data_IF_527488317721
#
_entry.id   IF_527488317721
#
_cell.length_a   1.000
_cell.length_b   1.000
_cell.length_c   1.000
_cell.angle_alpha   90.00
_cell.angle_beta   90.00
_cell.angle_gamma   90.00
#
_symmetry.space_group_name_H-M   'P 1'
#
loop_
_entity.id
_entity.type
_entity.pdbx_description
1 polymer ?
#
# COMPACT_ATOMS: atom_id res chain seq x y z
N UNK A 1 -38.01 42.20 -85.42
CA UNK A 1 -38.01 43.03 -83.88
C UNK A 1 -39.08 43.28 -82.92
N UNK A 2 -38.88 42.62 -82.17
CA UNK A 2 -39.96 42.02 -81.01
C UNK A 2 -39.00 41.36 -79.92
N UNK A 3 -38.63 41.74 -78.90
CA UNK A 3 -38.26 41.58 -77.75
C UNK A 3 -38.95 40.65 -76.61
N UNK A 4 -38.81 39.58 -76.89
CA UNK A 4 -39.99 38.60 -75.42
C UNK A 4 -38.92 39.26 -74.51
N UNK A 5 -39.93 39.23 -73.26
CA UNK A 5 -39.21 39.50 -71.57
C UNK A 5 -39.56 37.75 -71.36
N UNK A 6 -38.66 37.19 -70.63
CA UNK A 6 -38.58 36.33 -69.70
C UNK A 6 -38.81 36.55 -68.12
N UNK A 7 -39.91 37.13 -67.75
CA UNK A 7 -40.05 36.43 -66.51
C UNK A 7 -40.12 35.31 -65.58
N UNK A 8 -38.98 35.29 -64.75
CA UNK A 8 -38.39 33.98 -63.96
C UNK A 8 -38.95 34.39 -62.42
N UNK A 9 -40.01 33.93 -62.16
CA UNK A 9 -40.44 33.55 -61.02
C UNK A 9 -39.63 32.71 -59.87
N UNK A 10 -38.64 33.55 -58.70
CA UNK A 10 -38.10 32.85 -57.95
C UNK A 10 -38.99 32.58 -56.53
N UNK A 11 -39.34 31.08 -56.65
CA UNK A 11 -40.25 30.68 -55.30
C UNK A 11 -38.72 30.45 -54.34
N UNK A 12 -38.88 31.34 -53.08
CA UNK A 12 -37.98 31.08 -52.20
C UNK A 12 -38.52 30.11 -51.72
N UNK A 13 -38.10 28.56 -51.33
CA UNK A 13 -38.33 27.50 -50.04
C UNK A 13 -37.82 27.85 -48.41
N UNK A 14 -38.14 28.43 -47.45
CA UNK A 14 -38.18 28.65 -46.61
C UNK A 14 -37.90 27.26 -46.18
N UNK A 15 -36.79 26.61 -46.13
CA UNK A 15 -36.38 25.66 -45.03
C UNK A 15 -35.92 25.88 -44.09
N UNK A 16 -36.99 25.83 -42.44
CA UNK A 16 -37.09 25.39 -41.24
C UNK A 16 -36.46 24.44 -40.65
N UNK A 17 -34.86 24.65 -41.04
CA UNK A 17 -33.99 23.71 -40.07
C UNK A 17 -34.87 24.08 -38.21
N UNK A 18 -35.11 22.48 -38.26
CA UNK A 18 -35.38 22.56 -36.32
C UNK A 18 -33.85 23.01 -35.78
N UNK A 19 -34.03 23.93 -35.45
CA UNK A 19 -32.51 24.65 -34.35
C UNK A 19 -33.06 23.33 -32.97
N UNK A 20 -31.99 21.98 -33.24
CA UNK A 20 -31.75 21.17 -32.10
C UNK A 20 -30.66 21.84 -30.99
N UNK A 21 -31.50 23.00 -30.09
CA UNK A 21 -30.74 23.06 -28.76
C UNK A 21 -29.49 21.96 -28.63
N UNK A 22 -28.14 22.19 -28.92
CA UNK A 22 -27.20 21.74 -28.70
C UNK A 22 -27.28 22.23 -26.61
N UNK A 23 -27.70 21.44 -26.22
CA UNK A 23 -27.54 21.43 -24.25
C UNK A 23 -26.24 21.06 -24.43
N UNK A 24 -25.34 22.37 -23.96
CA UNK A 24 -23.85 22.60 -23.62
C UNK A 24 -24.18 22.29 -22.01
N UNK A 25 -24.19 20.81 -21.97
CA UNK A 25 -23.58 20.50 -20.41
C UNK A 25 -22.64 21.07 -20.24
N UNK A 26 -22.73 21.76 -19.15
CA UNK A 26 -21.64 22.56 -18.21
C UNK A 26 -20.78 21.86 -18.23
N UNK A 27 -19.52 21.53 -18.40
CA UNK A 27 -18.44 20.57 -17.94
C UNK A 27 -18.72 20.40 -16.08
N UNK A 28 -19.08 19.18 -15.97
CA UNK A 28 -19.27 19.01 -14.18
C UNK A 28 -18.74 18.88 -13.66
N UNK A 29 -18.03 19.95 -12.43
CA UNK A 29 -17.15 20.29 -11.64
C UNK A 29 -16.90 19.44 -11.23
N UNK A 30 -15.71 18.54 -11.56
CA UNK A 30 -15.57 17.27 -10.84
C UNK A 30 -15.05 17.96 -9.30
N UNK A 31 -15.06 17.22 -8.49
CA UNK A 31 -14.74 17.22 -7.22
C UNK A 31 -13.51 16.41 -6.51
N UNK A 32 -12.48 17.01 -6.26
CA UNK A 32 -11.71 15.94 -5.64
C UNK A 32 -11.61 15.72 -4.33
N UNK A 33 -11.18 14.22 -3.80
CA UNK A 33 -11.49 13.61 -2.31
C UNK A 33 -10.50 14.15 -1.96
N UNK A 34 -9.51 15.51 -2.21
CA UNK A 34 -8.28 15.45 -1.71
C UNK A 34 -8.55 16.41 -0.43
N UNK A 35 -8.32 16.51 0.76
CA UNK A 35 -8.48 16.98 1.98
C UNK A 35 -6.94 18.23 2.11
N UNK A 36 -6.49 19.01 1.61
CA UNK A 36 -6.01 20.37 1.96
C UNK A 36 -5.35 20.12 2.85
N UNK A 37 -5.39 20.30 3.49
CA UNK A 37 -4.81 20.00 5.03
C UNK A 37 -3.79 19.20 4.85
N UNK A 38 -4.49 17.51 5.00
CA UNK A 38 -3.69 16.51 4.55
C UNK A 38 -2.34 16.73 3.61
N UNK A 39 -2.61 17.01 2.41
CA UNK A 39 -1.58 17.55 1.42
C UNK A 39 -0.58 18.11 1.52
N UNK A 40 -1.33 19.28 2.37
CA UNK A 40 -0.17 20.49 2.88
C UNK A 40 1.13 19.96 3.69
N UNK A 41 0.62 19.34 4.51
CA UNK A 41 0.78 18.55 5.69
C UNK A 41 2.09 17.20 5.18
N UNK A 42 1.34 16.86 4.13
CA UNK A 42 2.19 15.25 3.58
C UNK A 42 2.75 15.98 2.32
N UNK A 43 3.07 17.19 1.91
CA UNK A 43 3.93 17.82 1.12
C UNK A 43 5.11 18.18 1.87
N UNK A 44 5.19 18.71 3.10
CA UNK A 44 5.57 19.35 4.51
C UNK A 44 6.36 18.20 4.66
N UNK A 45 5.99 17.48 5.11
CA UNK A 45 6.45 15.87 5.37
C UNK A 45 7.83 15.56 4.55
N UNK A 46 7.49 15.23 3.34
CA UNK A 46 8.00 14.68 2.30
C UNK A 46 9.10 15.86 1.67
N UNK A 47 9.01 16.49 2.29
CA UNK A 47 10.46 18.17 1.75
C UNK A 47 11.73 17.39 1.94
N UNK A 48 12.88 17.51 1.07
CA UNK A 48 14.17 16.78 1.45
C UNK A 48 14.17 15.57 1.08
N UNK A 49 12.92 14.72 0.68
CA UNK A 49 13.00 13.04 0.56
C UNK A 49 12.64 12.93 -0.22
N UNK A 50 12.65 11.46 -0.78
CA UNK A 50 12.05 11.03 -2.01
C UNK A 50 11.04 9.62 -1.28
N UNK A 51 9.99 9.85 -1.74
CA UNK A 51 9.62 8.40 -1.71
C UNK A 51 7.94 9.68 -2.09
N UNK A 52 6.80 8.87 -0.97
CA UNK A 52 5.47 9.03 -0.96
C UNK A 52 4.78 9.05 0.42
N UNK A 53 3.60 9.33 0.55
CA UNK A 53 2.37 9.70 1.45
C UNK A 53 1.30 9.30 0.74
N UNK A 54 0.39 8.45 1.18
CA UNK A 54 -1.03 8.04 0.64
C UNK A 54 -2.42 8.23 2.29
N UNK A 55 -2.99 8.74 1.75
CA UNK A 55 -4.12 8.18 3.47
C UNK A 55 -5.33 8.38 2.10
N UNK A 56 -6.13 7.42 2.63
CA UNK A 56 -7.60 6.64 2.43
C UNK A 56 -8.31 6.41 3.59
N UNK A 57 -9.34 7.30 3.24
CA UNK A 57 -11.08 6.86 4.23
C UNK A 57 -11.24 5.55 3.93
N UNK A 58 -11.22 4.41 4.84
CA UNK A 58 -11.45 2.94 4.70
C UNK A 58 -12.93 2.48 4.15
N UNK A 59 -13.84 3.43 4.54
CA UNK A 59 -14.95 3.29 4.23
C UNK A 59 -15.65 3.52 3.19
N UNK A 60 -14.74 4.72 2.82
CA UNK A 60 -15.41 5.04 1.14
C UNK A 60 -14.40 4.58 -0.12
N UNK A 61 -13.60 4.35 0.11
CA UNK A 61 -11.84 4.43 -1.09
C UNK A 61 -11.23 5.81 -1.11
N UNK A 62 -11.99 7.20 -0.81
CA UNK A 62 -11.36 8.41 -1.22
C UNK A 62 -9.97 8.61 -0.70
N UNK A 63 -9.60 9.29 -1.39
CA UNK A 63 -8.23 9.51 -1.52
C UNK A 63 -7.70 10.60 -1.28
N UNK A 64 -7.59 10.99 0.27
CA UNK A 64 -7.44 11.84 1.08
C UNK A 64 -6.48 12.67 1.08
N UNK A 65 -5.20 11.86 0.72
CA UNK A 65 -4.37 12.38 0.37
C UNK A 65 -2.98 11.87 -0.64
N UNK A 66 -2.45 12.24 -1.64
CA UNK A 66 -1.69 11.19 -2.42
C UNK A 66 -0.48 12.15 -2.86
N UNK A 67 0.82 12.30 -2.40
CA UNK A 67 1.97 12.69 -2.24
C UNK A 67 2.84 11.84 -2.78
N UNK A 68 3.41 12.50 -3.71
CA UNK A 68 5.05 11.41 -4.57
C UNK A 68 5.94 12.86 -4.36
N UNK A 69 7.11 13.09 -3.84
CA UNK A 69 7.99 13.78 -3.88
C UNK A 69 9.27 13.30 -4.43
N UNK A 70 9.50 13.99 -5.69
CA UNK A 70 11.19 13.48 -6.21
C UNK A 70 12.05 14.49 -6.20
N UNK A 71 13.05 13.76 -5.84
CA UNK A 71 14.70 14.76 -5.98
C UNK A 71 15.10 14.16 -6.98
N UNK A 72 14.39 13.39 -7.96
CA UNK A 72 15.52 13.32 -8.96
C UNK A 72 14.62 14.41 -10.53
N UNK A 73 13.89 15.00 -10.32
CA UNK A 73 12.88 15.55 -11.08
C UNK A 73 12.75 14.64 -12.07
N UNK A 74 12.23 13.16 -11.95
CA UNK A 74 12.37 12.19 -12.91
C UNK A 74 10.19 12.53 -13.46
N UNK A 75 9.85 13.11 -12.78
CA UNK A 75 8.58 13.12 -13.28
C UNK A 75 7.45 12.11 -12.44
N UNK A 76 8.45 11.19 -11.79
CA UNK A 76 7.55 9.67 -11.47
C UNK A 76 6.41 9.98 -10.48
N UNK A 77 5.26 9.54 -10.14
CA UNK A 77 4.44 9.60 -9.47
C UNK A 77 4.91 8.09 -8.25
N UNK A 78 5.63 8.39 -7.36
CA UNK A 78 6.02 7.06 -6.08
C UNK A 78 5.25 6.86 -5.82
N UNK A 79 3.92 7.43 -5.54
CA UNK A 79 2.59 6.45 -4.70
C UNK A 79 1.83 5.47 -5.53
N UNK A 80 1.55 5.43 -6.77
CA UNK A 80 0.94 4.52 -7.69
C UNK A 80 1.78 3.83 -8.95
N UNK A 81 3.07 4.66 -9.21
CA UNK A 81 3.24 4.23 -10.35
C UNK A 81 4.92 3.89 -10.47
N UNK A 82 5.21 3.54 -8.85
CA UNK A 82 6.90 2.64 -8.46
C UNK A 82 5.92 1.56 -7.45
N UNK A 83 6.69 0.48 -7.73
CA UNK A 83 6.73 -0.74 -7.04
C UNK A 83 7.78 -0.54 -6.18
N UNK A 84 8.08 -1.23 -4.63
CA UNK A 84 9.31 -1.69 -3.92
C UNK A 84 8.48 -2.80 -3.09
N UNK A 85 9.66 -2.92 -2.50
CA UNK A 85 9.83 -3.85 -1.87
C UNK A 85 9.43 -3.67 -0.70
N UNK A 86 8.28 -4.14 0.51
CA UNK A 86 7.50 -3.80 1.11
C UNK A 86 8.14 -4.26 2.47
N UNK A 87 9.14 -5.18 2.35
CA UNK A 87 9.49 -5.38 3.35
C UNK A 87 8.66 -6.10 4.41
N UNK A 88 8.68 -5.71 5.78
CA UNK A 88 8.23 -6.18 7.06
C UNK A 88 6.52 -5.50 6.90
N UNK A 89 6.48 -5.00 6.41
CA UNK A 89 4.74 -4.27 6.13
C UNK A 89 4.08 -5.72 5.67
N UNK A 90 4.50 -6.07 4.75
CA UNK A 90 3.71 -7.26 4.09
C UNK A 90 3.86 -8.70 5.56
N UNK A 91 4.52 -8.67 6.07
CA UNK A 91 4.20 -9.44 7.46
C UNK A 91 2.12 -9.57 7.66
N UNK A 92 1.96 -8.58 7.61
CA UNK A 92 0.42 -8.58 7.72
C UNK A 92 -0.48 -8.99 6.46
N UNK A 93 -0.28 -9.18 5.62
CA UNK A 93 -0.83 -9.91 4.20
C UNK A 93 -0.16 -11.55 4.32
N UNK A 94 0.74 -11.68 5.04
CA UNK A 94 1.33 -13.05 4.98
C UNK A 94 0.61 -13.74 6.60
N UNK A 95 0.60 -12.66 7.50
CA UNK A 95 -0.01 -13.58 8.68
C UNK A 95 -1.79 -13.80 8.45
N UNK A 96 -1.93 -12.55 7.18
CA UNK A 96 -3.99 -13.32 7.10
C UNK A 96 -4.10 -14.48 6.18
N UNK A 97 -3.15 -14.55 5.27
CA UNK A 97 -2.83 -16.20 4.66
C UNK A 97 -2.53 -17.26 5.29
N UNK A 98 -1.61 -17.28 6.09
CA UNK A 98 -0.94 -18.28 7.04
C UNK A 98 -2.82 -18.61 8.41
N UNK A 99 -2.79 -17.93 8.62
CA UNK A 99 -3.52 -17.90 9.61
C UNK A 99 -5.42 -18.29 8.75
N UNK A 100 -5.63 -18.13 7.38
CA UNK A 100 -7.30 -18.30 7.24
C UNK A 100 -6.90 -19.95 6.46
N UNK A 101 -5.82 -19.97 5.89
CA UNK A 101 -5.54 -21.51 5.45
C UNK A 101 -5.00 -22.66 6.67
N UNK A 102 -4.99 -22.17 8.23
CA UNK A 102 -4.92 -23.22 8.85
C UNK A 102 -3.75 -23.97 8.95
N UNK A 103 -2.70 -23.02 8.37
CA UNK A 103 -1.51 -23.62 8.28
C UNK A 103 -0.63 -22.99 9.73
N UNK A 104 -1.30 -22.32 10.54
CA UNK A 104 -0.83 -21.52 11.58
C UNK A 104 -1.95 -21.34 12.20
N UNK A 105 -2.22 -22.63 13.36
CA UNK A 105 -2.54 -21.82 14.42
C UNK A 105 -2.30 -20.31 15.88
N UNK A 106 -3.09 -20.19 16.25
CA UNK A 106 -2.88 -18.66 16.83
C UNK A 106 -2.50 -18.99 18.12
N UNK A 107 -2.17 -20.34 18.71
CA UNK A 107 -1.51 -20.87 19.72
C UNK A 107 0.32 -21.02 19.48
N UNK A 108 0.21 -21.54 18.26
CA UNK A 108 1.71 -22.07 17.83
C UNK A 108 2.69 -20.65 17.82
N UNK A 109 3.57 -20.93 18.73
CA UNK A 109 4.75 -20.05 18.90
C UNK A 109 6.25 -20.68 18.62
N UNK A 110 7.08 -19.57 18.03
CA UNK A 110 8.10 -19.96 17.65
C UNK A 110 9.10 -19.18 18.43
N UNK A 111 10.67 -20.22 18.51
CA UNK A 111 11.33 -19.61 19.00
C UNK A 111 12.49 -18.69 18.09
N UNK A 112 12.98 -17.45 18.49
CA UNK A 112 13.81 -17.02 17.57
C UNK A 112 15.28 -16.05 18.74
N UNK A 113 16.54 -16.65 18.15
CA UNK A 113 17.78 -16.18 18.56
C UNK A 113 18.53 -15.62 17.47
N UNK A 114 17.92 -14.17 17.75
CA UNK A 114 18.42 -13.30 16.97
C UNK A 114 18.46 -13.20 15.54
N UNK A 115 17.55 -14.12 15.27
CA UNK A 115 17.31 -14.41 13.80
C UNK A 115 17.06 -15.80 13.43
N UNK A 116 16.86 -15.94 12.02
CA UNK A 116 16.40 -17.76 11.35
C UNK A 116 18.21 -17.77 10.71
N UNK A 117 18.13 -19.15 10.96
CA UNK A 117 19.45 -19.77 10.13
C UNK A 117 19.08 -21.24 9.67
N UNK A 118 19.11 -21.06 8.37
CA UNK A 118 18.95 -22.61 7.33
C UNK A 118 19.99 -22.61 6.18
N UNK A 119 20.27 -23.75 6.25
CA UNK A 119 21.32 -23.80 4.95
C UNK A 119 22.25 -22.97 4.40
N UNK A 120 22.55 -22.34 5.07
CA UNK A 120 24.18 -21.35 4.98
C UNK A 120 23.35 -19.70 5.06
N UNK A 121 21.61 -19.84 5.00
CA UNK A 121 21.26 -18.48 4.64
C UNK A 121 20.81 -18.18 6.10
N UNK A 122 21.44 -17.23 6.50
CA UNK A 122 21.00 -16.22 7.50
C UNK A 122 20.19 -14.59 7.41
N UNK A 123 18.75 -15.11 8.42
CA UNK A 123 17.75 -13.60 8.26
C UNK A 123 17.95 -13.52 9.67
N UNK A 124 18.97 -12.34 9.69
CA UNK A 124 18.93 -11.50 11.26
C UNK A 124 17.41 -11.05 11.76
N UNK A 125 17.30 -10.92 12.92
CA UNK A 125 16.21 -10.01 13.66
C UNK A 125 16.86 -9.72 14.83
N UNK A 126 16.08 -8.52 15.38
CA UNK A 126 16.24 -7.37 16.50
C UNK A 126 16.03 -7.68 17.93
N UNK A 127 16.75 -7.80 18.69
CA UNK A 127 16.39 -8.31 20.10
C UNK A 127 14.84 -8.18 20.66
N UNK A 128 14.15 -9.32 21.30
CA UNK A 128 12.65 -9.65 21.46
C UNK A 128 12.66 -10.42 22.62
N UNK A 129 11.41 -10.35 23.11
CA UNK A 129 11.23 -11.78 23.72
C UNK A 129 11.13 -12.88 23.60
N UNK A 130 11.13 -14.37 23.25
CA UNK A 130 10.85 -15.64 22.41
C UNK A 130 10.84 -16.73 23.47
N UNK A 131 10.15 -17.11 23.40
CA UNK A 131 9.07 -17.37 22.00
C UNK A 131 7.63 -16.58 22.11
N UNK A 132 7.24 -16.17 20.30
CA UNK A 132 6.24 -15.44 20.05
C UNK A 132 5.29 -15.81 19.44
N UNK A 133 3.83 -15.76 19.71
CA UNK A 133 2.60 -16.21 19.16
C UNK A 133 2.45 -14.93 18.17
N UNK A 134 1.76 -15.45 16.95
CA UNK A 134 1.60 -14.84 15.64
C UNK A 134 1.01 -13.27 16.63
N UNK A 135 0.52 -12.53 16.77
CA UNK A 135 0.07 -11.30 17.73
C UNK A 135 1.50 -11.11 18.13
N UNK A 136 2.29 -11.56 18.74
CA UNK A 136 3.69 -11.11 19.39
C UNK A 136 4.67 -10.61 18.25
N UNK A 137 4.37 -11.90 17.06
CA UNK A 137 5.05 -11.58 15.86
C UNK A 137 5.08 -10.42 14.94
N UNK A 138 3.46 -10.41 15.13
CA UNK A 138 3.72 -9.05 14.05
C UNK A 138 3.66 -7.88 14.91
N UNK A 139 3.38 -7.96 16.60
CA UNK A 139 4.37 -6.75 17.30
C UNK A 139 5.68 -6.37 17.27
N UNK A 140 6.40 -7.46 17.22
CA UNK A 140 7.82 -7.04 17.38
C UNK A 140 8.65 -7.72 16.15
N UNK A 141 7.80 -7.32 14.85
CA UNK A 141 8.41 -7.54 13.66
C UNK A 141 9.48 -8.67 13.24
N UNK A 142 9.02 -10.17 14.23
CA UNK A 142 10.10 -11.39 14.09
C UNK A 142 10.38 -12.00 13.08
N UNK A 143 11.83 -11.83 12.12
CA UNK A 143 11.74 -12.38 11.08
C UNK A 143 12.04 -13.87 11.22
N UNK A 144 12.43 -14.21 12.48
CA UNK A 144 12.30 -15.75 12.44
C UNK A 144 11.11 -16.33 12.56
N UNK A 145 10.01 -15.30 12.79
CA UNK A 145 8.44 -16.16 12.44
C UNK A 145 8.20 -16.10 11.76
N UNK A 146 8.32 -15.37 10.52
CA UNK A 146 7.21 -14.88 9.31
C UNK A 146 8.32 -16.31 8.45
N UNK A 147 9.76 -16.36 8.69
CA UNK A 147 10.81 -16.93 7.86
C UNK A 147 10.18 -18.70 8.07
N UNK A 148 9.97 -18.74 9.22
CA UNK A 148 9.82 -20.43 9.67
C UNK A 148 8.53 -20.69 9.34
N UNK A 149 7.20 -19.81 9.72
CA UNK A 149 5.89 -20.01 9.71
C UNK A 149 5.92 -20.14 8.12
N UNK A 150 6.51 -19.06 7.09
CA UNK A 150 6.10 -19.09 5.88
C UNK A 150 6.90 -20.58 4.74
N UNK A 151 7.89 -21.00 5.33
CA UNK A 151 8.78 -22.01 4.70
C UNK A 151 7.66 -23.27 5.07
N UNK A 152 7.45 -23.55 6.52
CA UNK A 152 6.69 -24.67 7.05
C UNK A 152 4.85 -24.69 6.08
N UNK A 153 4.52 -23.20 6.08
CA UNK A 153 3.38 -23.44 5.11
C UNK A 153 3.55 -23.71 3.70
N UNK A 154 4.84 -23.54 3.06
CA UNK A 154 4.93 -23.60 1.61
C UNK A 154 4.66 -25.04 1.73
N UNK A 155 5.74 -25.68 2.29
CA UNK A 155 6.14 -26.83 2.58
C UNK A 155 5.33 -27.99 3.01
N UNK A 156 3.66 -27.79 3.62
CA UNK A 156 3.14 -28.59 4.10
C UNK A 156 2.20 -29.21 2.60
N UNK A 157 2.53 -30.94 3.11
CA UNK A 157 2.22 -31.54 2.28
C UNK A 157 0.94 -32.20 2.54
N UNK A 158 0.45 -31.78 3.80
CA UNK A 158 -1.10 -32.18 4.17
C UNK A 158 -2.31 -30.95 3.56
N UNK A 159 -1.68 -29.52 3.23
CA UNK A 159 -2.54 -28.76 3.42
C UNK A 159 -2.52 -28.83 1.54
N UNK A 160 -1.12 -29.05 1.06
CA UNK A 160 -0.66 -28.42 -0.14
C UNK A 160 -0.26 -29.87 -1.32
N UNK A 161 -0.81 -30.09 -1.95
CA UNK A 161 -0.25 -31.25 -3.17
C UNK A 161 1.28 -30.93 -3.21
N UNK A 162 1.63 -29.68 -3.34
CA UNK A 162 2.74 -29.54 -4.24
C UNK A 162 3.10 -27.97 -3.66
N UNK A 163 4.90 -27.59 -3.22
CA UNK A 163 4.93 -26.18 -3.74
C UNK A 163 4.57 -24.89 -4.36
N UNK A 164 3.93 -25.67 -5.73
CA UNK A 164 3.49 -24.67 -6.91
C UNK A 164 1.94 -24.60 -6.56
N UNK A 165 1.32 -25.66 -6.24
CA UNK A 165 -0.18 -25.82 -5.35
C UNK A 165 -0.34 -24.42 -3.90
N UNK A 166 1.23 -24.88 -3.06
CA UNK A 166 0.67 -23.88 -2.19
C UNK A 166 1.12 -22.03 -2.84
N UNK A 167 2.06 -21.86 -3.35
CA UNK A 167 2.55 -20.49 -3.70
C UNK A 167 1.74 -19.88 -4.71
N UNK A 168 0.93 -20.68 -5.10
CA UNK A 168 -0.23 -20.28 -6.39
C UNK A 168 -1.54 -19.32 -5.50
N UNK A 169 -1.66 -20.63 -4.34
CA UNK A 169 -2.93 -20.19 -3.21
C UNK A 169 -2.24 -18.90 -2.48
N UNK A 170 -0.96 -18.89 -2.01
CA UNK A 170 -0.79 -17.65 -1.58
C UNK A 170 -0.93 -16.20 -2.58
N UNK A 171 -0.08 -16.43 -4.08
CA UNK A 171 -0.53 -15.40 -4.56
C UNK A 171 -2.44 -14.86 -4.44
N UNK A 172 -2.85 -15.85 -5.13
CA UNK A 172 -4.49 -15.80 -5.07
C UNK A 172 -4.99 -14.77 -3.62
N UNK A 173 -4.46 -15.15 -2.47
CA UNK A 173 -4.54 -14.19 -1.51
C UNK A 173 -4.20 -12.81 -1.64
N UNK A 174 -3.01 -12.77 -1.97
CA UNK A 174 -2.31 -11.55 -2.34
C UNK A 174 -3.29 -10.75 -2.86
N UNK A 175 -3.63 -11.32 -4.14
CA UNK A 175 -4.15 -10.63 -4.97
C UNK A 175 -5.77 -10.41 -4.75
N UNK A 176 -6.12 -10.95 -3.89
CA UNK A 176 -7.69 -10.47 -2.99
C UNK A 176 -7.53 -9.55 -2.47
N UNK A 177 -6.38 -9.49 -2.00
CA UNK A 177 -6.02 -8.49 -1.01
C UNK A 177 -5.40 -6.67 -2.02
N UNK A 178 -5.65 -7.05 -2.91
CA UNK A 178 -5.30 -5.64 -3.88
C UNK A 178 -3.74 -5.90 -4.21
N UNK A 179 -3.08 -6.86 -3.72
CA UNK A 179 -1.27 -6.75 -3.76
C UNK A 179 -1.24 -7.49 -5.51
N UNK A 180 -0.29 -6.72 -5.94
CA UNK A 180 0.22 -7.44 -7.35
C UNK A 180 -0.78 -7.27 -7.94
N UNK A 181 -1.91 -6.67 -8.69
CA UNK A 181 -2.64 -6.26 -9.15
C UNK A 181 -2.92 -4.81 -9.07
N UNK A 182 -3.50 -3.92 -10.17
CA UNK A 182 -4.01 -2.39 -10.04
C UNK A 182 -5.33 -3.12 -9.15
N UNK A 183 -5.44 -1.59 -8.47
CA UNK A 183 -6.59 -1.25 -7.60
C UNK A 183 -7.48 -0.75 -8.56
N UNK A 184 -6.94 0.10 -9.50
CA UNK A 184 -8.00 0.78 -10.78
C UNK A 184 -8.29 2.19 -9.79
N UNK A 185 -7.23 2.46 -9.53
CA UNK A 185 -7.09 4.20 -8.94
C UNK A 185 -7.77 5.03 -10.27
N UNK A 186 -8.13 6.12 -10.39
CA UNK A 186 -8.83 7.00 -11.45
C UNK A 186 -7.51 7.72 -11.68
N UNK A 187 -6.57 7.16 -11.61
CA UNK A 187 -5.32 8.16 -12.05
C UNK A 187 -4.19 7.30 -13.81
N UNK A 188 -3.94 7.51 -14.14
CA UNK A 188 -2.74 7.25 -15.21
C UNK A 188 -1.70 6.46 -14.64
N UNK A 189 -1.36 5.49 -15.09
CA UNK A 189 0.24 5.06 -14.90
C UNK A 189 0.44 4.20 -13.76
N UNK A 190 -0.97 3.53 -13.20
CA UNK A 190 -0.94 2.86 -11.56
C UNK A 190 -0.11 1.32 -12.12
N UNK A 191 0.85 0.91 -11.40
CA UNK A 191 1.66 0.10 -11.55
C UNK A 191 0.87 -1.38 -10.72
N UNK A 192 1.13 -2.41 -11.09
CA UNK A 192 0.28 -3.31 -10.30
C UNK A 192 1.19 -4.17 -9.56
N UNK A 193 2.77 -3.96 -9.39
CA UNK A 193 3.32 -4.39 -8.24
C UNK A 193 3.64 -5.30 -9.08
N UNK A 194 4.65 -6.41 -8.17
CA UNK A 194 4.63 -8.40 -8.74
C UNK A 194 4.15 -9.12 -7.49
N UNK A 195 3.38 -10.23 -7.18
CA UNK A 195 3.23 -11.12 -6.30
C UNK A 195 3.59 -12.21 -7.44
N UNK A 196 4.84 -12.91 -7.00
CA UNK A 196 5.40 -14.14 -8.01
C UNK A 196 4.15 -15.21 -7.65
N UNK A 197 4.26 -15.92 -8.81
CA UNK A 197 3.32 -17.33 -8.55
C UNK A 197 4.24 -18.58 -8.74
N UNK A 198 3.72 -20.18 -9.22
CA UNK A 198 4.03 -21.19 -9.19
C UNK A 198 5.20 -21.04 -10.81
N UNK A 199 4.94 -20.12 -11.90
CA UNK A 199 5.09 -20.15 -13.08
C UNK A 199 6.82 -19.07 -13.04
N UNK A 200 6.35 -17.80 -12.14
CA UNK A 200 7.25 -16.83 -12.25
C UNK A 200 8.63 -17.64 -12.19
N UNK A 201 8.29 -18.52 -10.24
CA UNK A 201 9.47 -18.89 -9.78
C UNK A 201 10.21 -19.97 -9.98
N UNK A 202 9.37 -20.44 -10.70
CA UNK A 202 10.03 -21.95 -11.81
C UNK A 202 10.95 -21.09 -12.56
N UNK A 203 10.56 -20.18 -13.28
CA UNK A 203 11.24 -19.26 -14.55
C UNK A 203 12.75 -18.56 -14.09
N UNK A 204 12.49 -18.10 -12.81
CA UNK A 204 13.85 -17.84 -11.80
C UNK A 204 14.44 -18.80 -11.71
N UNK A 205 14.18 -19.91 -10.62
CA UNK A 205 14.92 -20.39 -9.62
C UNK A 205 15.18 -22.35 -10.51
N UNK A 206 14.36 -22.14 -11.39
CA UNK A 206 14.24 -23.55 -11.95
C UNK A 206 14.26 -25.21 -11.09
N UNK A 207 14.52 -24.81 -10.21
CA UNK A 207 13.81 -25.65 -8.35
C UNK A 207 13.88 -24.52 -7.36
N UNK A 208 12.83 -25.25 -6.67
CA UNK A 208 12.71 -23.79 -5.70
C UNK A 208 11.78 -24.56 -4.35
N UNK A 209 11.53 -24.54 -3.59
CA UNK A 209 11.25 -24.85 -2.23
C UNK A 209 10.81 -23.78 -1.22
N UNK A 210 9.77 -24.02 0.28
CA UNK A 210 9.87 -22.67 1.14
C UNK A 210 11.10 -22.23 1.49
N UNK A 211 12.16 -22.75 1.67
CA UNK A 211 13.48 -22.19 2.09
C UNK A 211 14.18 -21.31 0.79
N UNK A 212 14.06 -22.02 -0.63
CA UNK A 212 14.58 -20.60 -1.73
C UNK A 212 13.93 -19.44 -1.50
N UNK A 213 12.61 -19.28 -1.29
CA UNK A 213 11.75 -17.95 -1.16
C UNK A 213 11.42 -17.57 0.01
N UNK A 214 12.06 -17.75 1.11
CA UNK A 214 11.58 -17.03 2.28
C UNK A 214 11.74 -15.70 2.60
N UNK A 215 12.80 -15.09 1.44
CA UNK A 215 12.60 -14.18 1.70
C UNK A 215 11.26 -13.35 1.07
N UNK A 216 10.21 -13.54 0.27
CA UNK A 216 9.03 -13.40 -0.17
C UNK A 216 8.43 -13.28 0.61
N UNK A 217 8.58 -14.52 2.01
CA UNK A 217 7.59 -14.27 3.16
C UNK A 217 7.74 -13.17 3.95
N UNK A 218 9.13 -12.69 3.47
CA UNK A 218 9.23 -11.15 4.48
C UNK A 218 8.77 -9.82 3.84
N UNK A 219 8.61 -10.15 2.82
CA UNK A 219 8.07 -9.15 1.56
C UNK A 219 9.55 -8.40 1.20
N UNK A 220 10.43 -9.01 0.53
CA UNK A 220 11.62 -8.89 0.21
C UNK A 220 11.61 -10.10 -1.14
N UNK A 221 12.94 -10.19 -1.84
CA UNK A 221 12.91 -10.52 -2.94
C UNK A 221 11.89 -10.04 -4.48
N UNK A 222 11.44 -10.70 -4.78
CA UNK A 222 10.57 -10.77 -5.68
C UNK A 222 9.19 -10.08 -5.68
N UNK A 223 8.61 -10.27 -4.40
CA UNK A 223 7.47 -8.96 -4.01
C UNK A 223 7.96 -7.75 -4.10
N UNK A 224 7.06 -6.79 -4.35
CA UNK A 224 6.97 -5.95 -5.20
C UNK A 224 5.42 -5.10 -4.80
N UNK A 225 4.87 -3.85 -4.22
CA UNK A 225 4.04 -3.52 -4.21
C UNK A 225 4.15 -1.90 -4.41
N UNK A 226 3.01 -1.16 -4.29
CA UNK A 226 2.91 0.26 -4.88
C UNK A 226 2.56 1.09 -3.45
N UNK A 227 2.81 2.05 -2.30
CA UNK A 227 2.51 2.79 -1.73
C UNK A 227 1.08 2.62 -1.59
N UNK A 228 0.45 3.00 -2.77
CA UNK A 228 -0.97 2.69 -2.68
C UNK A 228 -1.87 1.46 -2.26
N UNK A 229 -1.21 0.68 -3.04
CA UNK A 229 -1.67 -0.76 -2.23
C UNK A 229 -1.13 -1.18 -0.86
N UNK A 230 -0.05 -0.72 -0.26
CA UNK A 230 -0.18 -0.87 0.98
C UNK A 230 -0.74 -0.13 1.24
N UNK A 231 -1.51 1.23 1.37
CA UNK A 231 -2.26 1.79 2.32
C UNK A 231 -3.90 1.05 2.00
N UNK A 232 -3.91 0.60 0.91
CA UNK A 232 -5.45 -0.41 0.56
C UNK A 232 -5.29 -1.72 1.70
N UNK A 233 -4.41 -1.70 1.97
CA UNK A 233 -4.40 -2.84 2.57
C UNK A 233 -4.52 -2.85 4.29
N UNK A 234 -3.75 -1.44 4.56
CA UNK A 234 -4.40 -1.16 5.75
C UNK A 234 -5.88 -0.62 5.94
N UNK A 235 -6.59 -0.28 5.08
CA UNK A 235 -7.75 0.18 4.68
C UNK A 235 -8.25 -0.79 4.80
N UNK A 236 -8.11 -2.07 3.60
CA UNK A 236 -8.72 -3.50 4.14
C UNK A 236 -8.70 -4.25 5.69
N UNK A 237 -7.48 -4.44 6.03
CA UNK A 237 -8.00 -4.94 7.28
C UNK A 237 -8.70 -3.84 8.37
N UNK A 238 -8.57 -2.39 8.17
CA UNK A 238 -9.40 -1.75 9.07
C UNK A 238 -11.10 -1.80 9.01
N UNK A 239 -10.77 -1.94 7.65
CA UNK A 239 -12.36 -2.80 6.94
C UNK A 239 -12.84 -4.30 7.20
N UNK A 240 -12.05 -4.69 8.21
CA UNK A 240 -12.20 -6.06 8.51
C UNK A 240 -12.44 -6.78 6.78
N UNK A 241 -11.90 -6.87 6.51
CA UNK A 241 -11.48 -7.67 5.04
C UNK A 241 -11.96 -7.48 3.86
N UNK A 242 -12.20 -5.92 3.36
CA UNK A 242 -12.77 -5.61 2.13
C UNK A 242 -11.94 -4.19 2.14
N UNK A 243 -12.07 -4.29 0.82
CA UNK A 243 -11.54 -2.49 0.68
C UNK A 243 -12.57 -1.88 -0.83
N UNK A 244 -12.48 -0.97 -0.54
CA UNK A 244 -13.74 -0.16 -2.07
C UNK A 244 -12.18 0.65 -3.18
N UNK A 245 -12.23 0.58 -4.09
CA UNK A 245 -11.72 0.98 -5.14
C UNK A 245 -10.89 2.58 -4.93
N UNK A 246 -9.40 2.65 -4.46
CA UNK A 246 -9.05 4.01 -4.34
C UNK A 246 -9.32 5.30 -5.21
N UNK A 247 -10.25 6.10 -4.96
CA UNK A 247 -10.29 7.06 -5.75
C UNK A 247 -10.25 8.50 -5.51
N UNK A 248 -10.00 9.38 -6.58
CA UNK A 248 -9.68 10.90 -6.30
C UNK A 248 -10.29 11.76 -7.01
N UNK A 249 -11.46 11.17 -7.78
CA UNK A 249 -12.67 12.24 -8.58
C UNK A 249 -14.22 11.57 -7.87
N UNK A 250 -14.86 12.42 -7.71
CA UNK A 250 -16.41 12.15 -7.27
C UNK A 250 -17.23 13.37 -8.55
N UNK A 251 -18.39 12.83 -8.53
CA UNK A 251 -19.36 13.04 -9.30
C UNK A 251 -19.73 14.79 -8.62
N UNK A 252 -20.19 15.80 -9.53
CA UNK A 252 -20.70 16.65 -8.62
C UNK A 252 -21.50 17.36 -7.69
N UNK A 253 -21.58 15.44 -7.28
CA UNK A 253 -23.00 15.54 -6.15
C UNK A 253 -21.98 14.87 -4.97
N UNK A 254 -20.73 14.87 -5.09
CA UNK A 254 -19.67 14.15 -4.08
C UNK A 254 -19.72 12.64 -4.02
N UNK A 255 -20.27 12.16 -4.87
CA UNK A 255 -19.92 10.54 -5.14
C UNK A 255 -19.21 10.27 -5.69
N UNK A 256 -18.73 8.98 -5.01
CA UNK A 256 -17.28 7.98 -5.86
C UNK A 256 -18.55 7.02 -7.21
N UNK A 257 -17.99 7.12 -8.18
CA UNK A 257 -18.18 6.48 -9.06
C UNK A 257 -18.00 4.97 -9.21
N UNK A 258 -17.52 4.48 -8.25
CA UNK A 258 -17.33 3.18 -7.84
C UNK A 258 -17.00 2.83 -6.71
N UNK A 259 -17.88 2.38 -5.72
CA UNK A 259 -18.43 1.91 -4.48
C UNK A 259 -18.87 0.59 -4.47
N UNK A 260 -18.08 -0.66 -5.31
CA UNK A 260 -17.92 -1.85 -5.25
C UNK A 260 -16.78 -2.05 -4.60
N UNK A 261 -17.18 -3.54 -3.30
CA UNK A 261 -16.27 -3.91 -2.08
C UNK A 261 -15.64 -5.10 -2.66
N UNK A 262 -14.70 -4.86 -2.63
CA UNK A 262 -13.71 -6.04 -2.83
C UNK A 262 -13.13 -6.89 -1.70
N UNK A 263 -13.73 -8.33 -1.38
CA UNK A 263 -13.89 -8.67 -0.04
C UNK A 263 -12.55 -9.68 -0.59
N UNK A 264 -11.31 -9.60 0.80
CA UNK A 264 -10.23 -10.36 0.83
C UNK A 264 -11.20 -12.07 0.81
N UNK A 265 -9.90 -12.93 0.79
CA UNK A 265 -10.32 -14.51 1.27
C UNK A 265 -9.85 -14.76 2.59
N UNK A 266 -8.86 -13.47 3.25
CA UNK A 266 -8.73 -13.70 4.48
C UNK A 266 -10.04 -13.90 5.91
N UNK A 267 -9.98 -14.84 6.70
CA UNK A 267 -11.19 -15.28 7.53
C UNK A 267 -11.39 -14.13 8.67
N UNK A 268 -12.74 -13.80 9.23
CA UNK A 268 -12.56 -13.05 10.13
C UNK A 268 -12.11 -13.08 11.53
N UNK A 269 -11.96 -14.25 11.64
CA UNK A 269 -11.03 -14.56 12.81
C UNK A 269 -9.56 -14.30 12.05
N UNK A 270 -8.76 -14.66 11.78
CA UNK A 270 -7.57 -13.96 11.03
C UNK A 270 -7.48 -12.77 11.08
N UNK A 271 -8.25 -11.68 10.93
CA UNK A 271 -8.54 -10.34 10.63
C UNK A 271 -8.35 -10.18 12.05
N UNK A 272 -8.83 -9.99 12.73
CA UNK A 272 -9.07 -9.85 14.34
C UNK A 272 -7.74 -10.48 14.69
N UNK A 273 -6.92 -11.60 15.16
CA UNK A 273 -5.59 -11.44 15.40
C UNK A 273 -4.76 -10.69 14.52
N UNK A 274 -4.84 -10.63 13.54
CA UNK A 274 -3.61 -9.39 12.72
C UNK A 274 -3.76 -7.87 13.29
N UNK A 275 -5.00 -7.37 13.32
CA UNK A 275 -5.67 -6.06 14.02
C UNK A 275 -4.78 -6.31 15.51
N UNK A 276 -5.22 -7.37 16.31
CA UNK A 276 -4.36 -7.42 17.58
C UNK A 276 -2.96 -7.20 17.66
N UNK A 277 -2.56 -7.53 16.44
CA UNK A 277 -0.72 -7.81 15.93
C UNK A 277 -0.58 -5.90 16.09
N UNK A 278 -1.24 -5.67 14.89
CA UNK A 278 -0.83 -4.27 14.59
C UNK A 278 -1.10 -3.13 15.74
N UNK A 279 -2.04 -3.35 16.48
CA UNK A 279 -2.47 -2.71 17.81
C UNK A 279 -0.82 -2.72 18.88
N UNK A 280 -0.30 -3.90 18.77
CA UNK A 280 0.75 -4.94 19.70
C UNK A 280 2.03 -3.70 19.22
N UNK A 281 2.06 -3.85 17.99
CA UNK A 281 3.24 -2.89 16.87
C UNK A 281 3.01 -1.48 17.81
N UNK A 282 1.84 -1.10 17.88
CA UNK A 282 1.86 0.46 18.11
C UNK A 282 1.61 0.36 19.91
N UNK A 283 1.68 -0.10 20.67
CA UNK A 283 1.20 0.09 22.18
C UNK A 283 2.37 -0.56 22.69
N UNK A 284 3.66 -1.46 22.23
CA UNK A 284 4.88 -1.55 22.92
C UNK A 284 5.76 -2.63 22.07
N UNK A 285 5.19 -2.50 20.74
CA UNK A 285 6.32 -3.35 19.66
C UNK A 285 6.78 -1.97 19.53
N UNK A 286 7.21 -2.26 17.84
CA UNK A 286 8.27 -1.70 16.82
C UNK A 286 7.51 -0.22 16.24
N UNK A 287 6.75 0.19 16.49
CA UNK A 287 5.75 1.12 16.50
C UNK A 287 5.53 2.14 17.71
N UNK A 288 5.86 1.64 18.90
CA UNK A 288 5.45 2.12 20.38
C UNK A 288 5.27 3.86 20.16
N UNK A 289 6.63 4.27 19.65
CA UNK A 289 6.65 5.79 19.63
C UNK A 289 5.42 6.65 19.08
N UNK A 290 4.88 6.20 18.54
CA UNK A 290 3.78 6.68 17.86
C UNK A 290 2.09 6.37 18.16
N UNK A 291 2.26 5.63 19.78
CA UNK A 291 1.37 5.31 20.66
C UNK A 291 0.61 6.43 20.49
N UNK A 292 -0.65 6.80 20.31
CA UNK A 292 -1.26 7.84 21.10
C UNK A 292 -2.65 7.64 22.03
N UNK A 293 -2.60 8.54 22.67
CA UNK A 293 -3.82 8.70 24.05
C UNK A 293 -5.37 8.44 24.11
N UNK A 294 -5.35 9.39 22.55
CA UNK A 294 -7.00 9.98 21.92
C UNK A 294 -7.29 8.70 21.51
N UNK A 295 -6.94 8.17 20.58
CA UNK A 295 -7.33 7.13 19.61
C UNK A 295 -6.19 5.91 19.60
N UNK A 296 -6.83 4.86 19.09
CA UNK A 296 -6.04 3.16 18.92
C UNK A 296 -5.41 3.50 17.36
N UNK A 297 -4.02 3.43 17.45
CA UNK A 297 -3.47 3.40 16.15
C UNK A 297 -3.01 1.98 15.58
N UNK A 298 -3.48 1.25 14.81
CA UNK A 298 -3.09 -0.23 14.48
C UNK A 298 -2.00 0.00 13.11
N UNK A 299 -0.95 -0.59 13.54
CA UNK A 299 -0.48 -0.04 12.48
C UNK A 299 1.52 -1.16 12.45
N UNK A 300 2.20 -1.57 11.45
CA UNK A 300 3.43 -2.04 10.90
C UNK A 300 4.10 -1.35 10.45
N UNK A 301 5.16 -1.31 10.90
CA UNK A 301 6.72 -0.67 10.13
C UNK A 301 7.22 -1.53 9.70
N UNK A 302 8.05 -1.12 8.78
CA UNK A 302 8.98 -2.26 7.13
C UNK A 302 9.87 -0.97 7.40
N UNK A 303 11.13 -1.98 6.98
CA UNK A 303 12.06 -1.34 6.85
C UNK A 303 12.73 -2.55 5.13
N UNK A 304 12.85 -1.95 3.86
CA UNK A 304 13.06 -2.56 3.15
C UNK A 304 14.69 -2.29 2.57
N UNK A 305 15.53 -3.39 2.71
CA UNK A 305 16.66 -3.63 2.33
C UNK A 305 17.08 -3.07 1.16
N UNK A 306 17.89 -2.47 1.08
CA UNK A 306 18.58 -1.50 -0.31
C UNK A 306 20.17 -1.80 -0.29
N UNK A 307 20.90 -1.69 -1.73
CA UNK A 307 22.43 -1.14 -1.71
C UNK A 307 22.74 -0.15 -0.85
N UNK A 308 22.17 0.89 -0.29
CA UNK A 308 22.25 2.23 0.39
C UNK A 308 21.51 1.94 1.89
N UNK A 309 21.51 3.03 2.10
CA UNK A 309 20.79 2.99 3.78
C UNK A 309 19.53 2.85 3.42
N UNK A 310 18.07 1.37 3.72
CA UNK A 310 17.46 0.54 3.58
C UNK A 310 15.85 1.89 3.45
N UNK A 311 15.58 1.69 3.06
CA UNK A 311 13.88 2.34 2.51
C UNK A 311 13.32 2.00 4.03
N UNK A 312 12.55 3.53 4.43
CA UNK A 312 11.66 3.77 5.66
C UNK A 312 10.56 3.47 5.23
N UNK A 313 9.45 2.38 5.61
CA UNK A 313 7.57 2.27 5.28
C UNK A 313 7.13 2.02 6.55
N UNK A 314 5.83 2.69 6.48
CA UNK A 314 5.16 2.48 7.36
C UNK A 314 3.41 1.93 6.45
N UNK A 315 3.16 1.38 6.93
CA UNK A 315 1.23 1.59 6.51
C UNK A 315 0.43 1.17 7.71
N UNK A 316 -0.73 2.09 8.43
CA UNK A 316 -1.64 1.64 9.14
C UNK A 316 -3.06 2.22 9.03
N UNK A 317 -4.22 2.33 10.30
CA UNK A 317 -5.44 2.90 10.14
C UNK A 317 -5.94 3.31 11.49
N UNK A 318 -6.39 4.69 11.41
CA UNK A 318 -7.01 4.66 13.20
C UNK A 318 -8.15 5.31 12.72
N UNK A 319 -9.04 5.25 13.91
CA UNK A 319 -9.02 4.35 15.33
C UNK A 319 -9.43 2.58 14.87
N UNK A 320 -8.85 1.89 15.91
CA UNK A 320 -8.82 0.57 15.70
C UNK A 320 -10.32 0.16 15.29
N UNK A 321 -11.52 0.48 16.06
CA UNK A 321 -12.79 0.29 16.32
C UNK A 321 -13.57 0.59 14.91
N UNK A 322 -13.49 1.88 14.93
CA UNK A 322 -14.37 2.66 13.53
C UNK A 322 -12.75 3.74 12.65
N UNK A 323 -12.37 2.42 11.95
CA UNK A 323 -11.73 3.33 11.30
C UNK A 323 -11.72 4.75 10.33
N UNK A 324 -11.44 5.58 10.33
CA UNK A 324 -11.53 6.53 9.87
C UNK A 324 -10.63 7.33 8.57
N UNK A 325 -9.52 6.62 8.75
CA UNK A 325 -7.87 6.97 8.01
C UNK A 325 -7.06 5.90 7.69
N UNK A 326 -6.68 5.59 6.89
CA UNK A 326 -5.73 4.40 6.57
C UNK A 326 -4.42 5.64 5.92
N UNK A 327 -2.87 4.91 5.95
CA UNK A 327 -1.77 5.83 5.63
C UNK A 327 -0.93 4.88 5.33
N UNK A 328 -0.23 5.25 4.30
CA UNK A 328 1.20 4.58 4.15
C UNK A 328 1.92 6.06 3.39
N UNK A 329 3.24 5.58 4.23
CA UNK A 329 4.76 6.24 4.10
C UNK A 329 5.55 5.39 3.48
N UNK A 330 6.01 6.02 2.77
CA UNK A 330 6.84 5.17 1.88
C UNK A 330 8.80 6.13 2.02
N UNK A 331 9.98 6.19 2.29
CA UNK A 331 10.91 7.07 1.60
C UNK A 331 11.89 6.21 2.01
N UNK A 332 12.56 6.05 0.93
CA UNK A 332 13.62 5.74 -0.14
C UNK A 332 14.92 6.22 0.35
N UNK A 333 15.74 5.42 0.96
CA UNK A 333 16.93 5.41 2.09
C UNK A 333 16.77 6.57 3.37
N UNK A 334 15.68 6.09 3.91
CA UNK A 334 15.16 6.41 4.90
C UNK A 334 15.71 6.22 6.36
N UNK A 335 15.96 4.66 6.27
CA UNK A 335 16.77 3.90 7.13
C UNK A 335 15.26 3.20 8.01
N UNK A 336 15.13 2.61 9.07
CA UNK A 336 14.19 2.11 9.75
C UNK A 336 12.68 3.17 10.01
N UNK A 337 11.37 1.84 9.28
CA UNK A 337 9.93 2.95 9.31
C UNK A 337 10.13 3.09 10.87
N UNK A 338 10.33 2.68 12.14
CA UNK A 338 10.16 3.31 13.12
C UNK A 338 10.59 4.43 13.83
N UNK A 339 11.81 4.98 12.95
CA UNK A 339 12.55 6.59 12.89
C UNK A 339 11.83 7.64 12.04
N UNK A 340 10.84 7.00 10.87
CA UNK A 340 10.62 8.57 9.95
C UNK A 340 9.69 7.51 9.38
N UNK A 341 8.93 6.55 8.88
CA UNK A 341 7.94 6.03 8.23
C UNK A 341 6.79 6.74 9.27
N UNK A 342 6.52 5.76 10.40
CA UNK A 342 5.74 5.53 11.62
C UNK A 342 5.73 7.42 12.15
N UNK A 343 6.73 7.98 12.44
CA UNK A 343 6.31 9.34 13.25
C UNK A 343 5.62 10.13 11.95
N UNK A 344 5.90 10.32 10.94
CA UNK A 344 5.19 11.06 9.76
C UNK A 344 3.52 10.88 9.51
N UNK A 345 3.53 9.38 9.20
CA UNK A 345 2.03 8.16 9.66
C UNK A 345 1.55 9.20 10.83
N UNK A 346 2.11 9.03 11.73
CA UNK A 346 1.23 9.40 12.85
C UNK A 346 0.65 10.88 12.57
N UNK A 347 1.40 11.81 12.39
CA UNK A 347 1.08 13.24 11.78
C UNK A 347 -0.12 13.39 11.22
N UNK A 348 -0.17 12.71 10.15
CA UNK A 348 -0.96 12.61 9.40
C UNK A 348 -2.17 11.93 9.86
N UNK A 349 -2.09 10.79 10.54
CA UNK A 349 -3.27 10.82 11.69
C UNK A 349 -4.12 11.95 12.50
N UNK A 350 -2.99 11.94 13.29
CA UNK A 350 -3.73 13.25 14.37
C UNK A 350 -4.13 14.94 13.30
N UNK A 351 -3.83 14.77 12.39
CA UNK A 351 -4.30 16.26 11.72
C UNK A 351 -5.60 16.00 11.21
N UNK A 352 -5.93 14.51 10.65
CA UNK A 352 -7.02 14.16 10.12
C UNK A 352 -8.32 13.77 11.78
N UNK A 353 -7.28 13.31 12.42
CA UNK A 353 -8.86 12.86 13.71
C UNK A 353 -8.91 13.92 14.16
N UNK A 354 -7.81 14.70 14.45
CA UNK A 354 -8.07 15.74 15.64
C UNK A 354 -8.49 17.44 14.49
N UNK A 355 -8.21 17.63 13.37
CA UNK A 355 -8.65 18.89 12.46
C UNK A 355 -7.27 19.53 12.25
N UNK A 356 -6.32 19.60 13.93
CA UNK A 356 -5.30 19.70 13.81
C UNK A 356 -4.09 19.46 13.99
N UNK A 357 -3.05 19.93 14.25
CA UNK A 357 -1.76 19.40 14.83
C UNK A 357 -1.72 19.68 16.18
N UNK A 358 -1.27 19.36 17.33
CA UNK A 358 -1.25 19.51 18.90
C UNK A 358 0.08 20.32 18.65
N UNK A 359 0.30 21.44 19.21
CA UNK A 359 1.79 22.23 19.18
C UNK A 359 3.24 21.29 19.26
N UNK A 360 3.10 20.32 20.05
CA UNK A 360 3.89 19.38 20.14
C UNK A 360 4.53 18.63 18.67
N UNK A 361 3.11 18.35 17.79
CA UNK A 361 3.20 17.20 16.69
C UNK A 361 3.48 18.51 15.50
N UNK A 362 3.37 19.63 15.90
CA UNK A 362 3.34 20.86 14.85
C UNK A 362 5.07 20.87 14.91
N UNK A 363 5.65 20.78 15.92
CA UNK A 363 7.09 21.11 16.18
C UNK A 363 8.12 19.80 15.61
N UNK A 364 7.07 18.42 15.82
CA UNK A 364 7.79 17.12 15.56
C UNK A 364 7.34 17.36 14.10
N UNK A 365 6.50 18.52 13.01
CA UNK A 365 6.41 18.23 11.93
C UNK A 365 7.41 19.07 10.78
N UNK A 366 8.03 19.76 12.04
CA UNK A 366 8.96 20.59 11.02
C UNK A 366 10.26 20.08 11.46
N UNK A 367 10.39 19.33 12.14
CA UNK A 367 11.60 18.38 12.63
C UNK A 367 11.84 17.56 11.37
N UNK A 368 10.99 17.04 11.06
CA UNK A 368 10.86 16.08 10.37
C UNK A 368 10.84 16.66 8.67
N UNK A 369 10.12 17.67 8.24
CA UNK A 369 10.37 18.43 7.56
C UNK A 369 11.61 18.78 6.91
N UNK A 370 12.36 19.62 8.34
CA UNK A 370 14.04 20.03 7.76
C UNK A 370 14.30 18.89 7.50
N UNK A 371 14.50 17.10 8.02
CA UNK A 371 15.64 16.20 8.13
C UNK A 371 15.54 15.83 6.68
N UNK A 372 17.15 15.79 6.04
CA UNK A 372 17.46 15.18 4.81
C UNK A 372 17.52 14.07 4.96
N UNK A 373 17.53 13.37 3.86
CA UNK A 373 17.72 12.14 3.57
C UNK A 373 18.17 12.04 2.09
N UNK A 374 19.78 11.29 2.65
CA UNK A 374 20.63 11.13 1.40
C UNK A 374 19.65 10.16 0.17
N UNK A 375 19.93 10.17 -0.88
CA UNK A 375 19.16 9.30 -2.10
C UNK A 375 20.55 8.43 -2.76
N UNK A 376 20.51 7.63 -2.84
CA UNK A 376 22.02 6.84 -3.08
C UNK A 376 20.94 6.46 -4.55
N UNK A 377 21.28 7.02 -5.83
CA UNK A 377 21.19 6.45 -7.15
C UNK A 377 21.12 5.03 -7.54
N UNK A 378 19.91 4.33 -7.75
CA UNK A 378 20.14 2.84 -8.35
C UNK A 378 20.23 3.21 -9.51
N UNK A 379 21.90 2.31 -9.51
CA UNK A 379 23.03 2.17 -10.67
C UNK A 379 21.87 0.91 -11.78
N UNK A 380 21.30 1.67 -12.58
CA UNK A 380 20.05 0.67 -13.54
C UNK A 380 22.06 -0.22 -14.03
N UNK A 381 21.70 -1.39 -14.21
CA UNK A 381 22.93 -2.43 -14.46
C UNK A 381 22.54 -2.24 -16.35
N UNK A 382 23.79 -1.46 -16.67
CA UNK A 382 23.82 -1.33 -18.39
C UNK A 382 23.67 -2.82 -18.50
N UNK A 383 22.57 -3.64 -19.15
CA UNK A 383 22.31 -4.42 -20.10
C UNK A 383 23.52 -4.97 -21.13
N UNK A 384 24.31 -5.80 -21.31
CA UNK A 384 24.99 -5.96 -22.54
C UNK A 384 24.08 -5.89 -24.26
N UNK A 385 22.82 -5.63 -23.89
CA UNK A 385 22.17 -5.25 -25.33
C UNK A 385 22.34 -3.97 -25.41
N UNK A 386 22.55 -3.19 -24.61
CA UNK A 386 22.99 -1.33 -24.63
C UNK A 386 23.91 -0.83 -25.33
N UNK A 387 24.74 -2.36 -25.47
CA UNK A 387 26.19 -1.73 -26.47
C UNK A 387 26.60 -2.26 -27.97
#
# INVERSE_FOLDING_TARGET
>A
MIRTIFQILFAFFLVVFPLHGFTQESPSVEKLTIDQSLQRLAKRLLQNKQGSIVAIEPATGRVLALVSNDKLDDGVNRAISTSYSPGSTFKVAQALFMLSEGAIDTKKTYACHHGFSFNGIRIGCHPHRSPLSMIQAIGQSCNAFFCKSFQETIDNRQLYATPSAAINRWADYMHSMGLGVPLGIDLENEDRGLIPDSAYLQNLHKKWNGTTIMWVGMGQGEVKTTPLQLCNLAALVGNRGYYITPHIHEDASGHAVDTTRHHCMATPEAIDVVIKGMRAAVKGGTAHAINAHQYEICGKTGTAENKGDDHSTFMGFAPKDLPRIAVSVYVENGGFGADLAAPMASLIIEQYLNGRLSEKSAQKAERWAKKKVKITPIEIPITLDDM
#
